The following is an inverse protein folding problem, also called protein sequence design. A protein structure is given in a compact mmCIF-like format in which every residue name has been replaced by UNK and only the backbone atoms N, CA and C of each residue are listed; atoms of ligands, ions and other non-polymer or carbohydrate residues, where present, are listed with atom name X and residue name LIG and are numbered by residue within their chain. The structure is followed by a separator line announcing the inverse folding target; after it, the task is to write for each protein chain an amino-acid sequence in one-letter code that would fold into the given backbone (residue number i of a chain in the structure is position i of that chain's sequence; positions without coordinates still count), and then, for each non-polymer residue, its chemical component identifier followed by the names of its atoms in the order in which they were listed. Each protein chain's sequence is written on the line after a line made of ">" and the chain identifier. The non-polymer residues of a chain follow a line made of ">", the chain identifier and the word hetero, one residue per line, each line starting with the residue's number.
data_IF_573633545996
#
_entry.id   IF_573633545996
#
_cell.length_a   1.000
_cell.length_b   1.000
_cell.length_c   1.000
_cell.angle_alpha   90.00
_cell.angle_beta   90.00
_cell.angle_gamma   90.00
#
_symmetry.space_group_name_H-M   'P 1'
#
loop_
_entity.id
_entity.type
_entity.pdbx_description
1 polymer ?
#
# COMPACT_ATOMS: atom_id res chain seq x y z
N UNK A 1 -60.02 11.20 5.36
CA UNK A 1 -58.96 11.77 4.70
C UNK A 1 -57.32 12.46 5.24
N UNK A 2 -57.43 12.64 6.07
CA UNK A 2 -57.01 12.96 7.58
C UNK A 2 -56.34 11.83 8.58
N UNK A 3 -56.77 10.33 7.78
CA UNK A 3 -55.97 8.88 8.16
C UNK A 3 -54.90 8.98 7.58
N UNK A 4 -54.78 9.19 6.61
CA UNK A 4 -53.58 8.91 5.54
C UNK A 4 -52.48 9.85 5.70
N UNK A 5 -52.86 11.31 6.35
CA UNK A 5 -51.31 12.07 6.45
C UNK A 5 -50.69 11.19 7.71
N UNK A 6 -51.36 10.62 8.49
CA UNK A 6 -50.58 9.89 9.58
C UNK A 6 -49.82 8.59 9.21
N UNK A 7 -50.62 7.84 8.64
CA UNK A 7 -49.82 6.82 7.86
C UNK A 7 -48.32 7.28 6.91
N UNK A 8 -48.79 8.45 6.34
CA UNK A 8 -47.60 8.73 5.29
C UNK A 8 -46.77 9.77 6.10
N UNK A 9 -47.19 10.32 7.67
CA UNK A 9 -45.44 10.92 8.04
C UNK A 9 -45.02 9.63 9.08
N UNK A 10 -45.38 8.61 9.50
CA UNK A 10 -44.86 7.10 10.10
C UNK A 10 -44.04 6.48 9.09
N UNK A 11 -44.34 6.30 7.37
CA UNK A 11 -43.82 5.60 6.69
C UNK A 11 -42.58 7.16 6.15
N UNK A 12 -42.94 7.91 7.08
CA UNK A 12 -41.83 9.21 6.07
C UNK A 12 -40.66 9.79 6.91
N UNK A 13 -40.18 8.66 7.81
CA UNK A 13 -38.80 8.63 8.38
C UNK A 13 -38.34 7.50 7.58
N UNK A 14 -37.55 7.99 6.35
CA UNK A 14 -36.33 7.18 5.92
C UNK A 14 -35.49 6.57 6.95
N UNK A 15 -35.64 5.20 7.43
CA UNK A 15 -35.06 4.24 8.48
C UNK A 15 -33.47 4.31 7.84
N UNK A 16 -32.70 5.40 8.45
CA UNK A 16 -31.58 6.07 8.20
C UNK A 16 -30.77 5.33 7.16
N UNK A 17 -30.33 5.29 5.75
CA UNK A 17 -30.57 4.40 5.00
C UNK A 17 -29.03 4.17 5.40
N UNK A 18 -28.96 2.75 6.01
CA UNK A 18 -27.76 2.58 6.44
C UNK A 18 -26.68 2.58 5.08
N UNK A 19 -25.65 3.34 5.59
CA UNK A 19 -24.36 3.95 4.27
C UNK A 19 -23.76 3.08 4.23
N UNK A 20 -23.91 1.08 3.63
CA UNK A 20 -23.36 0.65 3.30
C UNK A 20 -22.01 1.52 2.03
N UNK A 21 -20.91 1.71 2.75
CA UNK A 21 -19.99 2.55 2.50
C UNK A 21 -18.82 2.68 3.13
N UNK A 22 -17.87 1.49 3.83
CA UNK A 22 -17.08 1.55 4.10
C UNK A 22 -16.11 0.81 2.71
N UNK A 23 -15.41 1.48 2.12
CA UNK A 23 -14.83 1.09 0.84
C UNK A 23 -13.29 0.32 1.27
N UNK A 24 -12.65 -0.68 0.00
CA UNK A 24 -11.93 -1.75 0.82
C UNK A 24 -10.63 -0.92 1.61
N UNK A 25 -9.76 0.46 1.31
CA UNK A 25 -9.53 1.30 2.06
C UNK A 25 -9.93 1.43 3.71
N UNK A 26 -11.21 1.33 3.54
CA UNK A 26 -11.59 2.05 5.01
C UNK A 26 -11.91 0.49 5.71
N UNK A 27 -11.96 -0.68 5.13
CA UNK A 27 -11.39 -2.23 5.31
C UNK A 27 -10.26 -2.19 5.63
N UNK A 28 -9.41 -2.03 5.39
CA UNK A 28 -7.85 -2.29 5.82
C UNK A 28 -7.93 -1.41 6.49
N UNK A 29 -7.91 -0.36 6.77
CA UNK A 29 -8.29 0.79 7.74
C UNK A 29 -8.59 -0.28 9.37
N UNK A 30 -9.77 -0.45 9.26
CA UNK A 30 -9.96 -0.84 10.11
C UNK A 30 -9.33 -2.09 10.97
N UNK A 31 -8.75 -2.82 9.88
CA UNK A 31 -8.13 -3.92 10.27
C UNK A 31 -6.69 -3.88 10.85
N UNK A 32 -5.63 -2.90 9.98
CA UNK A 32 -4.52 -2.61 10.14
C UNK A 32 -4.46 -1.82 11.72
N UNK A 33 -4.98 -0.52 11.33
CA UNK A 33 -5.04 0.98 12.11
C UNK A 33 -5.62 0.83 13.45
N UNK A 34 -7.03 -0.14 13.36
CA UNK A 34 -7.65 0.05 14.48
C UNK A 34 -6.91 -0.48 16.16
N UNK A 35 -6.29 -0.99 16.42
CA UNK A 35 -5.75 -1.44 17.71
C UNK A 35 -3.75 -0.88 17.75
N UNK A 36 -3.19 -0.34 18.70
CA UNK A 36 -2.12 0.27 18.70
C UNK A 36 -0.76 -0.88 18.48
N UNK A 37 -1.52 -1.91 19.07
CA UNK A 37 -0.42 -3.22 19.00
C UNK A 37 -0.10 -3.69 17.50
N UNK A 38 -1.33 -4.33 16.79
CA UNK A 38 -1.50 -4.38 15.45
C UNK A 38 -0.91 -3.52 14.15
N UNK A 39 -1.42 -2.41 14.52
CA UNK A 39 -0.61 -1.06 14.07
C UNK A 39 1.24 -1.14 13.87
N UNK A 40 1.29 -1.35 14.79
CA UNK A 40 2.97 -1.37 15.13
C UNK A 40 3.67 -2.31 14.98
N UNK A 41 3.23 -3.79 14.96
CA UNK A 41 3.44 -4.69 14.41
C UNK A 41 3.44 -4.77 13.01
N UNK A 42 2.19 -4.25 12.29
CA UNK A 42 2.46 -4.23 10.67
C UNK A 42 3.33 -3.03 10.51
N UNK A 43 3.42 -2.07 10.64
CA UNK A 43 4.57 -1.20 10.34
C UNK A 43 5.95 -1.45 10.42
N UNK A 44 5.94 -2.49 11.64
CA UNK A 44 7.52 -3.10 11.78
C UNK A 44 7.66 -4.05 10.35
N UNK A 45 7.05 -4.75 10.30
CA UNK A 45 6.85 -5.95 9.43
C UNK A 45 7.04 -5.49 8.06
N UNK A 46 6.05 -4.18 7.61
CA UNK A 46 5.92 -3.49 6.75
C UNK A 46 7.28 -2.39 5.93
N UNK A 47 8.05 -2.36 7.18
CA UNK A 47 9.19 -1.36 7.17
C UNK A 47 10.02 -2.84 6.89
N UNK A 48 10.27 -3.66 7.13
CA UNK A 48 11.37 -4.74 7.04
C UNK A 48 11.02 -5.77 5.71
N UNK A 49 9.90 -5.79 5.34
CA UNK A 49 9.59 -6.24 3.50
C UNK A 49 10.16 -5.09 2.59
N UNK A 50 9.82 -3.71 2.85
CA UNK A 50 9.82 -2.75 2.19
C UNK A 50 11.22 -2.50 2.26
N UNK A 51 11.94 -2.58 3.27
CA UNK A 51 13.32 -1.78 2.42
C UNK A 51 14.04 -2.84 1.95
N UNK A 52 13.69 -4.29 1.84
CA UNK A 52 14.04 -5.21 0.57
C UNK A 52 13.49 -4.94 -0.53
N UNK A 53 12.09 -4.35 -0.75
CA UNK A 53 11.84 -4.37 -2.36
C UNK A 53 12.38 -3.40 -2.42
N UNK A 54 12.63 -1.93 -1.97
CA UNK A 54 12.69 -1.03 -2.79
C UNK A 54 15.00 -1.45 -2.70
N UNK A 55 15.50 -1.91 -2.46
CA UNK A 55 16.76 -1.98 -2.62
C UNK A 55 16.81 -2.76 -3.45
N UNK A 56 15.82 -3.99 -3.71
CA UNK A 56 16.31 -4.83 -4.82
C UNK A 56 15.73 -4.19 -6.13
N UNK A 57 14.50 -3.45 -5.97
CA UNK A 57 13.70 -2.84 -7.25
C UNK A 57 14.94 -1.43 -7.27
N UNK A 58 15.44 -0.39 -6.85
CA UNK A 58 16.69 0.90 -7.00
C UNK A 58 17.35 -0.12 -7.75
N UNK A 59 18.21 -1.23 -7.05
CA UNK A 59 19.44 -1.70 -7.45
C UNK A 59 19.71 -2.62 -9.34
N UNK A 60 18.27 -2.79 -8.99
CA UNK A 60 17.50 -3.65 -10.37
C UNK A 60 17.51 -2.13 -11.27
N UNK A 61 17.26 -1.40 -11.03
CA UNK A 61 17.23 -0.24 -12.13
C UNK A 61 18.39 0.36 -12.50
N UNK A 62 19.61 0.69 -11.54
CA UNK A 62 20.47 1.38 -11.72
C UNK A 62 20.95 0.29 -12.48
N UNK A 63 21.57 -1.51 -12.04
CA UNK A 63 22.15 -2.03 -13.15
C UNK A 63 21.55 -1.58 -14.33
N UNK A 64 20.36 -1.71 -15.28
CA UNK A 64 20.10 -1.48 -15.95
C UNK A 64 20.33 -0.49 -17.07
N UNK A 65 20.38 0.63 -16.07
CA UNK A 65 20.77 2.37 -16.29
C UNK A 65 22.09 2.53 -16.33
N UNK A 66 22.78 1.22 -15.86
CA UNK A 66 24.50 1.58 -15.76
C UNK A 66 25.34 0.55 -16.51
N UNK A 67 24.59 -0.29 -17.69
CA UNK A 67 25.28 -1.61 -18.33
C UNK A 67 26.31 -0.73 -19.45
N UNK A 68 27.29 -1.46 -18.74
CA UNK A 68 28.79 -1.52 -19.72
C UNK A 68 29.67 -0.07 -18.85
N UNK A 69 29.30 0.54 -17.79
CA UNK A 69 29.85 1.29 -16.88
C UNK A 69 30.41 0.36 -15.51
N UNK A 70 29.87 -0.26 -15.56
CA UNK A 70 30.28 -1.34 -14.33
C UNK A 70 31.50 -2.07 -14.07
N UNK A 71 31.67 -2.30 -13.37
CA UNK A 71 33.27 -2.93 -13.25
C UNK A 71 33.42 -4.31 -13.50
N UNK A 72 32.06 -5.10 -13.38
CA UNK A 72 32.14 -6.21 -14.21
C UNK A 72 31.96 -6.22 -15.80
N UNK A 73 31.38 -5.12 -16.31
CA UNK A 73 31.65 -5.10 -17.73
C UNK A 73 32.58 -4.41 -18.10
N UNK A 74 34.14 -4.51 -17.75
CA UNK A 74 35.18 -3.63 -18.36
C UNK A 74 36.00 -4.97 -18.67
N UNK A 75 36.05 -5.21 -19.82
CA UNK A 75 37.31 -5.94 -20.28
C UNK A 75 38.40 -6.38 -20.48
N UNK A 76 38.68 -5.05 -19.51
CA UNK A 76 39.93 -5.04 -19.51
C UNK A 76 40.87 -4.94 -18.45
N UNK A 77 40.16 -5.20 -16.95
CA UNK A 77 40.47 -5.04 -15.60
C UNK A 77 41.12 -5.92 -15.39
N UNK A 78 41.30 -7.35 -16.33
CA UNK A 78 42.04 -8.38 -15.79
C UNK A 78 44.03 -7.96 -16.72
N UNK A 79 44.11 -7.52 -17.36
CA UNK A 79 45.05 -7.48 -18.70
C UNK A 79 45.99 -6.33 -18.29
N UNK A 80 45.82 -5.66 -17.26
CA UNK A 80 46.87 -4.67 -17.30
C UNK A 80 48.19 -5.69 -16.40
N UNK A 81 49.00 -5.97 -17.90
CA UNK A 81 50.55 -6.45 -17.32
C UNK A 81 51.26 -5.67 -16.36
N UNK A 82 51.45 -5.85 -14.90
CA UNK A 82 51.81 -5.75 -13.67
C UNK A 82 53.37 -5.02 -14.37
N UNK A 83 53.64 -3.46 -14.32
CA UNK A 83 55.27 -3.22 -14.16
C UNK A 83 55.86 -3.97 -13.34
#
# INVERSE_FOLDING_TARGET
>A
KRENLVENFQNGFPAAARRNGGGVLEGLYKVVMRRTPVYVTFVIVGAFVGERVVDYGVHKLWEHNNIGKRYEDIPVLGQRQSE
#
